data_IF_580460042183
#
_entry.id   IF_580460042183
#
_cell.length_a   1.000
_cell.length_b   1.000
_cell.length_c   1.000
_cell.angle_alpha   90.00
_cell.angle_beta   90.00
_cell.angle_gamma   90.00
#
_symmetry.space_group_name_H-M   'P 1'
#
loop_
_entity.id
_entity.type
_entity.pdbx_description
1 polymer ?
#
# COMPACT_ATOMS: atom_id res chain seq x y z
N UNK A 1 -22.02 4.70 -17.06
CA UNK A 1 -20.66 4.37 -16.74
C UNK A 1 -20.14 4.60 -15.76
N UNK A 2 -19.30 3.47 -14.94
CA UNK A 2 -18.70 3.04 -13.95
C UNK A 2 -17.48 4.45 -14.37
N UNK A 3 -17.37 4.55 -12.87
CA UNK A 3 -15.88 4.98 -11.86
C UNK A 3 -15.31 4.54 -10.96
N UNK A 4 -14.01 4.27 -11.50
CA UNK A 4 -13.15 3.41 -10.01
C UNK A 4 -12.18 4.62 -9.73
N UNK A 5 -12.47 4.69 -8.37
CA UNK A 5 -11.74 5.69 -7.72
C UNK A 5 -10.47 4.60 -6.68
N UNK A 6 -9.40 5.19 -6.70
CA UNK A 6 -8.56 4.55 -5.77
C UNK A 6 -8.22 5.39 -4.74
N UNK A 7 -7.43 5.26 -3.84
CA UNK A 7 -6.65 6.15 -3.16
C UNK A 7 -5.96 5.36 -1.96
N UNK A 8 -4.75 6.15 -1.63
CA UNK A 8 -3.44 5.48 -0.68
C UNK A 8 -4.26 5.69 0.50
N UNK A 9 -4.18 4.10 1.13
CA UNK A 9 -4.65 4.06 2.48
C UNK A 9 -3.29 3.53 3.55
N UNK A 10 -3.90 3.72 4.61
CA UNK A 10 -2.24 3.08 5.61
C UNK A 10 -1.22 3.27 5.74
N UNK A 11 -0.98 4.88 5.19
CA UNK A 11 0.11 5.36 5.65
C UNK A 11 0.69 5.66 7.05
N UNK A 12 0.09 5.31 8.07
CA UNK A 12 0.55 5.87 9.38
C UNK A 12 2.00 5.91 9.41
N UNK A 13 2.23 7.01 9.96
CA UNK A 13 3.72 7.60 10.27
C UNK A 13 3.63 8.91 10.80
N UNK A 14 4.92 9.60 11.04
CA UNK A 14 4.83 10.71 11.67
C UNK A 14 4.43 11.83 10.21
N UNK A 15 4.29 11.64 9.45
CA UNK A 15 3.92 12.68 8.46
C UNK A 15 2.55 12.43 8.04
N UNK A 16 1.58 11.34 8.48
CA UNK A 16 0.38 10.97 8.55
C UNK A 16 -0.48 10.02 9.41
N UNK A 17 -1.76 10.78 9.38
CA UNK A 17 -2.67 10.09 10.15
C UNK A 17 -3.33 9.11 9.49
N UNK A 18 -4.34 7.69 10.08
CA UNK A 18 -4.82 6.49 9.39
C UNK A 18 -6.07 7.19 9.97
N UNK A 19 -6.65 8.08 10.37
CA UNK A 19 -8.05 8.23 11.13
C UNK A 19 -9.21 8.53 10.44
N UNK A 20 -8.62 8.80 8.93
CA UNK A 20 -9.84 9.14 8.13
C UNK A 20 -10.00 7.83 7.46
N UNK A 21 -9.21 6.60 6.97
CA UNK A 21 -9.24 5.42 6.55
C UNK A 21 -10.34 5.05 6.30
N UNK A 22 -10.93 4.85 7.30
CA UNK A 22 -12.30 3.89 7.67
C UNK A 22 -13.26 4.99 6.50
N UNK A 23 -13.60 5.97 6.71
CA UNK A 23 -14.46 7.04 5.43
C UNK A 23 -14.33 6.85 4.40
N UNK A 24 -12.80 7.17 3.91
CA UNK A 24 -12.33 6.77 2.43
C UNK A 24 -12.91 5.54 2.02
N UNK A 25 -12.57 4.02 2.38
CA UNK A 25 -13.35 2.89 2.42
C UNK A 25 -14.99 2.83 2.10
N UNK A 26 -15.49 3.82 2.45
CA UNK A 26 -16.47 3.99 2.34
C UNK A 26 -17.09 4.19 0.67
N UNK A 27 -15.83 5.13 0.34
CA UNK A 27 -15.96 5.47 -0.93
C UNK A 27 -15.17 5.51 -2.26
N UNK A 28 -13.98 4.38 -2.05
CA UNK A 28 -13.30 4.21 -3.20
C UNK A 28 -13.52 2.12 -2.88
N UNK A 29 -13.63 1.99 -4.77
CA UNK A 29 -13.28 0.69 -5.25
C UNK A 29 -12.47 -0.22 -5.16
N UNK A 30 -10.79 0.87 -4.82
CA UNK A 30 -9.70 0.00 -4.87
C UNK A 30 -8.49 0.52 -3.78
N UNK A 31 -8.03 0.14 -2.41
CA UNK A 31 -7.01 0.44 -1.32
C UNK A 31 -5.87 0.37 -2.23
N UNK A 32 -4.96 1.28 -2.26
CA UNK A 32 -3.32 1.05 -2.31
C UNK A 32 -2.78 0.90 -0.99
N UNK A 33 -2.42 -0.11 0.01
CA UNK A 33 -1.85 0.04 1.09
C UNK A 33 -0.41 -0.08 0.90
N UNK A 34 -0.27 0.59 1.74
CA UNK A 34 1.26 0.89 2.16
C UNK A 34 1.85 -0.25 3.20
N UNK A 35 3.14 -0.86 2.57
CA UNK A 35 3.58 -1.67 3.08
C UNK A 35 4.67 -1.73 3.94
N UNK A 36 5.26 -0.75 4.77
CA UNK A 36 5.21 -0.53 5.68
C UNK A 36 6.94 -0.09 5.69
N UNK A 37 7.28 -0.22 4.27
CA UNK A 37 8.59 0.52 4.15
C UNK A 37 8.78 2.16 4.10
N UNK A 38 7.87 2.75 3.98
CA UNK A 38 7.77 4.58 3.41
C UNK A 38 6.48 4.58 5.03
N UNK A 39 5.70 4.07 5.31
CA UNK A 39 4.78 4.38 6.02
C UNK A 39 3.55 2.73 6.36
N UNK A 40 2.69 2.99 7.51
CA UNK A 40 1.96 1.83 7.93
C UNK A 40 3.39 0.86 9.03
N UNK A 41 2.45 -0.29 9.43
CA UNK A 41 2.84 -1.77 9.76
C UNK A 41 1.32 -2.53 9.67
N UNK A 42 1.32 -3.82 10.16
CA UNK A 42 0.96 -5.02 10.02
C UNK A 42 -0.52 -4.63 10.81
N UNK A 43 -0.17 -4.29 12.28
CA UNK A 43 -2.06 -4.23 12.61
C UNK A 43 -2.68 -2.95 11.33
N UNK A 44 -2.15 -2.00 11.34
CA UNK A 44 -2.60 -1.02 10.39
C UNK A 44 -3.04 -1.48 8.64
N UNK A 45 -2.26 -2.66 7.87
CA UNK A 45 -2.67 -2.95 6.97
C UNK A 45 -3.84 -4.09 7.17
N UNK A 46 -3.82 -4.67 8.56
CA UNK A 46 -5.01 -5.94 8.18
C UNK A 46 -6.34 -5.25 8.63
N UNK A 47 -6.01 -3.87 9.74
CA UNK A 47 -7.11 -3.08 9.91
C UNK A 47 -8.19 -2.78 8.53
N UNK A 48 -6.93 -1.85 7.40
CA UNK A 48 -7.37 -1.94 6.07
C UNK A 48 -8.22 -2.49 5.28
N UNK A 49 -7.72 -4.26 5.24
CA UNK A 49 -8.22 -5.03 4.39
C UNK A 49 -9.19 -5.63 5.24
N UNK A 50 -8.97 -5.75 6.51
CA UNK A 50 -10.71 -6.04 6.84
C UNK A 50 -11.92 -5.01 6.84
N UNK A 51 -11.71 -3.60 6.71
CA UNK A 51 -12.30 -3.14 6.14
C UNK A 51 -13.23 -2.89 4.69
N UNK A 52 -11.91 -3.10 3.91
CA UNK A 52 -12.03 -3.46 2.66
C UNK A 52 -12.61 -4.54 2.33
N UNK A 53 -12.44 -6.09 2.62
CA UNK A 53 -13.02 -6.91 2.56
C UNK A 53 -14.87 -6.35 2.77
N UNK A 54 -15.29 -6.25 4.12
CA UNK A 54 -16.45 -5.78 4.42
C UNK A 54 -17.33 -4.77 3.61
N UNK A 55 -16.74 -3.86 2.78
CA UNK A 55 -16.89 -2.85 1.53
C UNK A 55 -17.29 -3.15 0.51
N UNK A 56 -16.30 -4.92 -0.17
CA UNK A 56 -16.20 -5.13 -1.30
C UNK A 56 -15.04 -3.85 -1.88
N UNK A 57 -14.17 -3.57 -1.49
CA UNK A 57 -13.04 -2.87 -1.81
C UNK A 57 -11.87 -4.21 -2.29
N UNK A 58 -11.71 -3.80 -3.53
CA UNK A 58 -10.40 -4.17 -4.05
C UNK A 58 -8.93 -3.98 -3.41
N UNK A 59 -7.87 -4.89 -3.19
CA UNK A 59 -6.92 -4.33 -2.48
C UNK A 59 -5.38 -4.14 -3.21
N UNK A 60 -4.88 -3.62 -3.15
CA UNK A 60 -2.70 -3.43 -3.63
C UNK A 60 -2.43 -3.12 -2.89
N UNK A 61 -1.00 -3.47 -3.53
CA UNK A 61 0.26 -3.21 -2.59
C UNK A 61 0.60 -1.44 -3.47
N UNK A 62 0.83 -0.65 -2.34
CA UNK A 62 1.02 0.16 -2.51
C UNK A 62 3.13 0.21 -1.83
N UNK A 63 4.16 -0.34 -2.45
CA UNK A 63 5.25 -0.23 -2.34
C UNK A 63 6.30 0.93 -2.42
N UNK A 64 7.50 0.77 -1.75
CA UNK A 64 7.96 2.26 -1.63
C UNK A 64 9.55 1.69 -1.51
N UNK A 65 10.01 2.59 -1.41
CA UNK A 65 11.70 2.38 -1.17
C UNK A 65 11.74 2.36 0.81
N UNK A 66 12.75 1.81 1.02
CA UNK A 66 12.72 1.35 2.35
C UNK A 66 13.03 2.40 3.26
N UNK A 67 12.41 3.65 3.56
CA UNK A 67 12.50 5.01 3.97
C UNK A 67 11.70 5.58 4.43
N UNK A 68 11.37 5.07 5.64
CA UNK A 68 10.73 5.55 6.92
C UNK A 68 10.48 7.13 6.87
N UNK A 69 12.03 7.46 7.42
CA UNK A 69 12.22 8.66 7.49
C UNK A 69 11.73 10.00 7.13
N UNK A 70 11.71 9.30 5.58
CA UNK A 70 11.19 10.81 4.52
C UNK A 70 9.76 9.93 3.69
N UNK A 71 9.35 9.25 4.11
CA UNK A 71 8.12 8.78 3.91
C UNK A 71 7.98 8.45 2.37
N UNK A 72 9.22 7.36 2.20
CA UNK A 72 9.54 6.53 1.25
C UNK A 72 10.11 7.65 0.17
N UNK A 73 10.10 9.20 0.07
CA UNK A 73 10.46 10.49 -0.92
C UNK A 73 11.91 10.86 -0.99
N UNK A 74 13.18 9.80 -0.49
CA UNK A 74 14.30 9.96 -0.75
C UNK A 74 14.70 8.84 -2.14
N UNK A 75 15.51 9.84 -2.83
CA UNK A 75 15.74 8.77 -3.78
C UNK A 75 16.94 7.86 -3.75
N UNK A 76 16.27 6.58 -4.09
CA UNK A 76 17.70 5.28 -3.78
C UNK A 76 17.97 4.96 -4.68
N UNK A 77 19.64 4.84 -4.90
CA UNK A 77 19.74 4.01 -6.61
C UNK A 77 19.77 2.62 -6.41
N UNK A 78 18.81 2.14 -6.82
CA UNK A 78 18.91 0.49 -7.30
C UNK A 78 18.88 0.17 -8.69
N UNK A 79 18.96 -1.38 -8.88
CA UNK A 79 19.35 -1.25 -10.22
C UNK A 79 18.22 -2.66 -10.37
N UNK A 80 17.36 -2.52 -11.61
CA UNK A 80 16.59 -3.24 -11.87
C UNK A 80 16.22 -4.69 -11.04
N UNK A 81 17.02 -5.45 -10.63
CA UNK A 81 17.12 -6.70 -10.31
C UNK A 81 16.55 -6.36 -8.50
N UNK A 82 17.24 -5.48 -7.98
CA UNK A 82 17.05 -4.44 -6.49
C UNK A 82 15.68 -4.28 -6.63
N UNK A 83 15.62 -3.18 -7.66
CA UNK A 83 13.65 -2.93 -7.70
C UNK A 83 12.61 -4.03 -7.08
N UNK A 84 12.72 -5.05 -8.02
CA UNK A 84 12.23 -6.45 -8.24
C UNK A 84 11.78 -6.73 -7.20
N UNK A 85 12.98 -6.89 -6.27
CA UNK A 85 13.50 -7.72 -5.18
C UNK A 85 12.30 -6.56 -3.91
N UNK A 86 12.58 -5.49 -4.09
CA UNK A 86 12.04 -4.40 -3.13
C UNK A 86 10.43 -4.77 -3.07
N UNK A 87 10.22 -4.31 -4.36
CA UNK A 87 8.62 -4.62 -4.88
C UNK A 87 8.28 -5.79 -4.08
N UNK A 88 9.13 -7.32 -4.40
CA UNK A 88 8.05 -8.27 -4.59
C UNK A 88 8.13 -8.64 -2.92
N UNK A 89 8.82 -7.89 -1.88
CA UNK A 89 9.17 -8.16 -0.77
C UNK A 89 8.03 -7.73 0.03
N UNK A 90 7.25 -6.32 -0.61
CA UNK A 90 6.44 -5.53 0.04
C UNK A 90 4.63 -6.42 -0.44
N UNK A 91 5.11 -7.16 -1.14
CA UNK A 91 3.93 -7.85 -2.02
C UNK A 91 3.40 -8.57 -1.15
N UNK A 92 4.58 -9.37 -0.90
CA UNK A 92 4.46 -10.85 0.11
C UNK A 92 4.12 -10.31 1.59
N UNK A 93 4.49 -9.42 1.56
CA UNK A 93 4.02 -8.83 3.25
C UNK A 93 2.66 -8.62 3.26
N UNK A 94 1.85 -7.99 2.73
CA UNK A 94 0.95 -7.51 2.36
C UNK A 94 -0.26 -8.41 1.69
N UNK A 95 0.26 -9.87 0.72
CA UNK A 95 -0.54 -10.77 0.66
C UNK A 95 -0.34 -11.91 1.85
N UNK A 96 0.56 -11.90 2.46
CA UNK A 96 0.31 -12.69 3.81
C UNK A 96 -0.79 -12.39 4.68
N UNK A 97 -0.51 -11.20 4.94
CA UNK A 97 -1.82 -10.44 5.58
C UNK A 97 -3.32 -10.88 5.29
N UNK A 98 -3.56 -10.51 3.70
CA UNK A 98 -4.47 -10.96 2.97
C UNK A 98 -5.26 -11.50 2.93
N UNK A 99 -4.29 -12.83 3.05
CA UNK A 99 -4.73 -14.53 3.01
C UNK A 99 -4.85 -14.59 4.14
N UNK A 100 -4.68 -14.25 5.56
CA UNK A 100 -5.04 -14.80 6.45
C UNK A 100 -6.46 -13.96 6.53
N UNK A 101 -6.79 -12.94 5.55
CA UNK A 101 -8.36 -12.50 5.84
C UNK A 101 -9.28 -12.74 4.56
N UNK A 102 -8.68 -13.82 4.26
CA UNK A 102 -9.52 -14.72 2.79
C UNK A 102 -9.59 -13.52 1.70
N UNK A 103 -8.70 -13.04 1.50
CA UNK A 103 -8.38 -11.93 0.73
C UNK A 103 -7.64 -12.07 -0.80
N UNK A 104 -6.84 -11.43 -1.57
CA UNK A 104 -5.93 -11.64 -2.28
C UNK A 104 -5.55 -10.26 -3.08
N UNK A 105 -4.26 -9.63 -2.63
CA UNK A 105 -3.53 -8.64 -3.46
C UNK A 105 -4.27 -8.72 -4.95
N UNK A 106 -4.66 -7.90 -5.39
CA UNK A 106 -5.06 -7.65 -6.44
C UNK A 106 -4.61 -6.67 -8.01
N UNK A 107 -3.31 -5.90 -7.31
CA UNK A 107 -2.61 -4.86 -8.20
C UNK A 107 -1.35 -4.33 -7.12
N UNK A 108 -0.78 -3.73 -7.64
CA UNK A 108 0.34 -3.08 -7.55
C UNK A 108 0.63 -1.58 -7.77
N UNK A 109 0.70 -0.42 -7.03
CA UNK A 109 0.94 0.77 -7.85
C UNK A 109 1.90 1.15 -6.76
N UNK A 110 2.84 1.24 -7.01
CA UNK A 110 4.68 1.92 -6.62
C UNK A 110 3.91 3.61 -6.07
N UNK A 111 4.63 4.23 -4.64
CA UNK A 111 4.90 4.39 -4.34
C UNK A 111 5.48 6.10 -4.97
N UNK A 112 5.13 7.44 -4.82
CA UNK A 112 5.58 8.24 -6.11
C UNK A 112 7.37 8.32 -6.49
N UNK A 113 7.64 8.29 -5.29
CA UNK A 113 9.42 8.30 -5.21
C UNK A 113 9.75 7.50 -6.27
N UNK A 114 9.70 6.20 -6.17
CA UNK A 114 9.82 4.71 -6.68
C UNK A 114 9.09 4.99 -7.99
N UNK A 115 7.86 4.93 -8.40
CA UNK A 115 7.69 4.98 -9.36
C UNK A 115 8.24 5.92 -10.29
N UNK A 116 8.54 6.98 -9.77
CA UNK A 116 9.45 8.31 -10.72
C UNK A 116 10.73 7.57 -10.73
N UNK A 117 11.41 6.44 -10.49
CA UNK A 117 12.76 6.30 -10.96
C UNK A 117 12.55 4.89 -11.64
N UNK A 118 11.49 4.07 -11.18
CA UNK A 118 11.29 2.72 -12.26
C UNK A 118 10.52 2.88 -13.56
N UNK A 119 9.58 3.49 -13.57
CA UNK A 119 8.71 4.20 -14.83
C UNK A 119 9.56 5.35 -15.39
#
# INVERSE_FOLDING_TARGET
>A
MEININCDLGEKSKFHSVKNDPKLLNIVNSANIACGYHAGDEPTMDMIIKISKKNGVSIGAHPSFNDPENFGRKRINLNNSEIKKLIFEQYEILQAIAQKNNEDVTHIKPHGALNNMAC
#
